data_IF_797488554209
#
_entry.id   IF_797488554209
#
_cell.length_a   1.000
_cell.length_b   1.000
_cell.length_c   1.000
_cell.angle_alpha   90.00
_cell.angle_beta   90.00
_cell.angle_gamma   90.00
#
_symmetry.space_group_name_H-M   'P 1'
#
loop_
_entity.id
_entity.type
_entity.pdbx_description
1 polymer ?
#
# COMPACT_ATOMS: atom_id res chain seq x y z
N UNK A 1 -3.24 -45.33 -10.93
CA UNK A 1 -4.68 -45.60 -9.61
C UNK A 1 -4.67 -43.98 -8.85
N UNK A 2 -5.01 -42.76 -9.58
CA UNK A 2 -5.15 -41.85 -9.05
C UNK A 2 -5.96 -41.56 -7.47
N UNK A 3 -5.09 -41.43 -6.41
CA UNK A 3 -5.60 -41.12 -5.09
C UNK A 3 -6.54 -39.93 -5.27
N UNK A 4 -7.17 -39.54 -4.78
CA UNK A 4 -8.27 -38.12 -5.05
C UNK A 4 -7.41 -38.21 -3.51
N UNK A 5 -7.28 -37.18 -3.44
CA UNK A 5 -7.01 -36.45 -2.06
C UNK A 5 -8.37 -35.69 -1.48
N UNK A 6 -8.68 -36.48 -0.08
CA UNK A 6 -10.10 -35.63 0.29
C UNK A 6 -10.12 -34.50 0.49
N UNK A 7 -10.88 -33.66 -0.02
CA UNK A 7 -10.37 -31.56 0.50
C UNK A 7 -10.76 -31.87 2.04
N UNK A 8 -9.47 -30.91 2.27
CA UNK A 8 -8.34 -30.73 3.41
C UNK A 8 -9.39 -29.56 3.94
N UNK A 9 -9.13 -29.40 5.51
CA UNK A 9 -10.02 -28.35 5.88
C UNK A 9 -10.26 -26.85 5.29
N UNK A 10 -9.01 -27.13 4.53
CA UNK A 10 -8.38 -25.35 4.06
C UNK A 10 -9.75 -24.82 3.17
N UNK A 11 -10.67 -26.33 2.32
CA UNK A 11 -11.54 -25.94 1.50
C UNK A 11 -12.95 -25.76 2.34
N UNK A 12 -13.04 -26.17 3.23
CA UNK A 12 -14.49 -25.64 4.24
C UNK A 12 -14.03 -24.24 4.57
N UNK A 13 -12.97 -23.92 5.34
CA UNK A 13 -12.74 -22.70 5.63
C UNK A 13 -12.13 -21.79 4.54
N UNK A 14 -12.39 -21.73 3.01
CA UNK A 14 -12.14 -21.13 2.26
C UNK A 14 -13.59 -20.51 1.37
N UNK A 15 -14.66 -21.84 2.39
CA UNK A 15 -16.01 -21.17 1.82
C UNK A 15 -16.80 -20.63 2.71
N UNK A 16 -16.29 -21.11 3.93
CA UNK A 16 -16.75 -20.10 5.27
C UNK A 16 -16.11 -18.82 4.90
N UNK A 17 -15.26 -18.46 4.65
CA UNK A 17 -14.69 -16.82 4.16
C UNK A 17 -15.66 -16.25 2.86
N UNK A 18 -16.05 -16.90 2.18
CA UNK A 18 -16.87 -16.27 0.80
C UNK A 18 -18.16 -16.46 1.03
N UNK A 19 -18.75 -17.26 1.96
CA UNK A 19 -20.30 -17.38 2.56
C UNK A 19 -20.15 -15.76 3.55
N UNK A 20 -18.58 -15.64 4.48
CA UNK A 20 -18.84 -14.08 5.36
C UNK A 20 -19.08 -12.76 4.33
N UNK A 21 -18.31 -12.84 3.13
CA UNK A 21 -18.43 -12.13 2.71
C UNK A 21 -19.30 -11.82 1.45
N UNK A 22 -19.88 -12.81 1.71
CA UNK A 22 -21.55 -12.88 0.57
C UNK A 22 -22.20 -12.19 1.88
N UNK A 23 -22.93 -12.73 3.28
CA UNK A 23 -23.20 -11.78 3.90
C UNK A 23 -23.35 -10.68 4.49
N UNK A 24 -21.47 -10.31 4.44
CA UNK A 24 -21.45 -8.73 4.70
C UNK A 24 -21.87 -7.82 3.41
N UNK A 25 -21.49 -8.24 2.06
CA UNK A 25 -22.24 -7.56 0.73
C UNK A 25 -24.07 -7.69 0.93
N UNK A 26 -24.54 -8.37 1.01
CA UNK A 26 -26.08 -8.46 1.50
C UNK A 26 -26.28 -7.13 2.87
N UNK A 27 -25.77 -7.44 3.68
CA UNK A 27 -26.13 -6.33 4.62
C UNK A 27 -25.75 -5.23 4.62
N UNK A 28 -24.69 -5.13 4.00
CA UNK A 28 -24.04 -3.69 3.65
C UNK A 28 -25.28 -2.66 2.45
N UNK A 29 -25.68 -3.61 1.34
CA UNK A 29 -26.62 -3.24 0.38
C UNK A 29 -27.97 -2.85 1.28
N UNK A 30 -28.57 -3.59 2.05
CA UNK A 30 -29.54 -3.35 2.82
C UNK A 30 -29.49 -2.23 3.78
N UNK A 31 -28.42 -1.47 4.51
CA UNK A 31 -28.22 -0.34 4.86
C UNK A 31 -29.04 1.32 4.40
N UNK A 32 -29.89 1.45 5.19
CA UNK A 32 -30.59 2.45 5.17
C UNK A 32 -30.28 3.68 5.01
N UNK A 33 -28.52 3.59 5.62
CA UNK A 33 -27.29 5.16 5.56
C UNK A 33 -26.43 4.50 4.27
N UNK A 34 -26.80 5.21 3.18
CA UNK A 34 -26.05 5.29 2.21
C UNK A 34 -24.54 5.64 2.25
N UNK A 35 -24.53 6.76 3.09
CA UNK A 35 -22.77 6.79 3.49
C UNK A 35 -22.10 5.66 4.39
N UNK A 36 -22.91 5.76 5.36
CA UNK A 36 -22.24 4.40 6.01
C UNK A 36 -21.93 3.11 5.03
N UNK A 37 -22.82 2.79 4.39
CA UNK A 37 -22.66 1.33 3.38
C UNK A 37 -21.34 1.76 2.56
N UNK A 38 -21.75 3.08 1.71
CA UNK A 38 -20.42 3.54 0.93
C UNK A 38 -18.97 3.08 1.87
N UNK A 39 -18.82 3.66 3.29
CA UNK A 39 -17.66 3.30 3.94
C UNK A 39 -17.50 1.56 4.41
N UNK A 40 -18.41 1.02 4.75
CA UNK A 40 -18.58 0.13 5.06
C UNK A 40 -18.13 -1.16 3.70
N UNK A 41 -18.58 -1.25 2.47
CA UNK A 41 -17.95 -1.49 1.57
C UNK A 41 -16.39 -0.72 1.21
N UNK A 42 -16.04 0.22 1.30
CA UNK A 42 -14.65 0.42 0.97
C UNK A 42 -13.77 -0.26 2.01
N UNK A 43 -14.43 -0.71 3.10
CA UNK A 43 -13.45 -1.62 4.00
C UNK A 43 -13.35 -2.84 3.55
N UNK A 44 -14.54 -3.59 3.32
CA UNK A 44 -14.62 -4.59 2.62
C UNK A 44 -13.32 -5.12 1.19
N UNK A 45 -13.29 -3.57 0.33
CA UNK A 45 -12.29 -3.10 -0.50
C UNK A 45 -11.00 -3.57 -0.11
N UNK A 46 -11.03 -2.54 0.72
CA UNK A 46 -9.43 -2.99 1.45
C UNK A 46 -9.06 -4.33 1.87
N UNK A 47 -9.86 -4.77 2.50
CA UNK A 47 -9.98 -6.20 3.27
C UNK A 47 -9.84 -7.30 2.09
N UNK A 48 -10.55 -6.95 1.12
CA UNK A 48 -10.55 -8.30 -0.25
C UNK A 48 -8.81 -8.01 -0.81
N UNK A 49 -8.38 -6.73 -0.97
CA UNK A 49 -6.96 -6.64 -1.44
C UNK A 49 -5.66 -6.93 -0.06
N UNK A 50 -6.05 -7.02 0.94
CA UNK A 50 -5.17 -7.66 2.04
C UNK A 50 -5.22 -9.13 1.94
N UNK A 51 -6.55 -9.93 1.76
CA UNK A 51 -6.43 -11.10 1.25
C UNK A 51 -6.09 -11.53 -0.06
N UNK A 52 -5.83 -10.86 -1.11
CA UNK A 52 -5.25 -11.18 -2.09
C UNK A 52 -3.73 -10.72 -2.06
N UNK A 53 -3.40 -10.32 -1.46
CA UNK A 53 -2.14 -10.38 -1.42
C UNK A 53 -1.38 -11.24 -0.89
N UNK A 54 -2.27 -11.49 1.03
CA UNK A 54 -1.46 -12.84 1.48
C UNK A 54 -1.80 -13.56 0.52
N UNK A 55 -2.50 -13.94 -0.37
CA UNK A 55 -2.90 -15.16 -1.65
C UNK A 55 -1.33 -15.17 -2.16
N UNK A 56 -1.23 -14.38 -2.73
CA UNK A 56 -0.07 -13.56 -3.74
C UNK A 56 0.97 -14.37 -2.78
N UNK A 57 1.67 -14.05 -1.51
CA UNK A 57 2.87 -14.42 -1.05
C UNK A 57 2.87 -15.93 -0.74
N UNK A 58 1.81 -16.63 -0.08
CA UNK A 58 1.42 -17.88 -0.23
C UNK A 58 1.82 -18.75 -1.67
N UNK A 59 1.40 -18.09 -2.72
CA UNK A 59 1.43 -18.92 -3.67
C UNK A 59 2.83 -19.15 -4.17
N UNK A 60 3.56 -17.49 -4.20
CA UNK A 60 4.99 -17.40 -4.53
C UNK A 60 6.39 -18.35 -3.27
N UNK A 61 5.53 -18.27 -2.25
CA UNK A 61 6.59 -19.57 -1.25
C UNK A 61 6.34 -20.52 -1.96
N UNK A 62 4.83 -21.07 -2.09
CA UNK A 62 4.61 -22.29 -2.28
C UNK A 62 5.53 -22.57 -3.82
N UNK A 63 5.40 -21.57 -4.45
CA UNK A 63 6.01 -22.26 -5.92
C UNK A 63 7.87 -22.31 -5.47
N UNK A 64 8.51 -21.40 -5.03
CA UNK A 64 9.54 -21.70 -4.45
C UNK A 64 9.46 -23.12 -4.07
N UNK A 65 9.33 -23.40 -3.00
CA UNK A 65 9.49 -24.94 -2.48
C UNK A 65 8.71 -25.68 -3.39
N UNK A 66 8.11 -25.70 -4.15
CA UNK A 66 7.58 -26.92 -5.49
C UNK A 66 9.07 -27.00 -6.50
N UNK A 67 9.81 -26.07 -6.59
CA UNK A 67 11.28 -26.06 -7.64
C UNK A 67 11.91 -26.50 -6.54
N UNK A 68 12.32 -26.29 -5.32
CA UNK A 68 13.50 -26.08 -4.72
C UNK A 68 13.14 -27.86 -4.24
N UNK A 69 12.27 -28.24 -3.82
CA UNK A 69 11.89 -29.68 -3.18
C UNK A 69 11.81 -30.90 -3.88
N UNK A 70 11.03 -30.35 -5.56
CA UNK A 70 11.07 -31.15 -6.75
C UNK A 70 12.28 -31.13 -7.55
N UNK A 71 13.19 -30.34 -7.77
CA UNK A 71 14.40 -30.12 -8.34
C UNK A 71 13.44 -29.69 -9.80
N UNK A 72 12.04 -29.04 -9.98
CA UNK A 72 12.19 -28.84 -11.37
C UNK A 72 12.10 -27.52 -11.93
N UNK A 73 12.37 -27.64 -13.16
CA UNK A 73 12.50 -27.01 -13.74
C UNK A 73 11.51 -25.96 -13.64
N UNK A 74 11.68 -24.31 -14.35
CA UNK A 74 10.50 -23.07 -14.55
C UNK A 74 9.90 -23.69 -15.81
N UNK A 75 9.89 -24.00 -16.60
CA UNK A 75 9.34 -24.65 -17.54
C UNK A 75 8.47 -25.63 -17.34
N UNK A 76 8.77 -27.15 -16.48
CA UNK A 76 8.15 -27.79 -15.79
C UNK A 76 6.98 -27.15 -14.40
N UNK A 77 7.28 -26.42 -13.48
CA UNK A 77 6.48 -25.28 -12.69
C UNK A 77 5.85 -24.90 -13.65
N UNK A 78 5.58 -24.00 -14.72
CA UNK A 78 4.89 -23.17 -15.49
C UNK A 78 3.41 -24.45 -15.95
N UNK A 79 3.91 -25.21 -16.49
CA UNK A 79 3.26 -26.67 -17.33
C UNK A 79 2.03 -27.11 -15.62
N UNK A 80 2.91 -27.45 -14.77
CA UNK A 80 2.36 -27.48 -13.54
C UNK A 80 1.39 -26.84 -12.74
N UNK A 81 1.37 -25.82 -12.96
CA UNK A 81 0.30 -24.83 -12.12
C UNK A 81 -0.29 -24.04 -13.86
N UNK A 82 -0.33 -24.34 -15.06
CA UNK A 82 -1.00 -23.88 -16.06
C UNK A 82 -0.70 -22.18 -16.02
N UNK A 83 0.39 -21.70 -15.53
CA UNK A 83 1.01 -20.93 -16.15
C UNK A 83 2.35 -20.60 -16.92
N UNK A 84 2.15 -19.27 -17.45
CA UNK A 84 3.58 -19.17 -18.48
C UNK A 84 4.75 -19.81 -17.42
N UNK A 85 6.03 -19.63 -18.09
CA UNK A 85 7.59 -19.68 -17.72
C UNK A 85 7.33 -18.63 -17.01
N UNK A 86 7.45 -17.28 -17.61
CA UNK A 86 7.73 -16.10 -17.41
C UNK A 86 7.17 -15.80 -15.24
N UNK A 87 5.69 -16.25 -15.67
CA UNK A 87 5.07 -15.82 -14.74
C UNK A 87 5.61 -16.91 -13.42
N UNK A 88 5.73 -18.47 -14.06
CA UNK A 88 6.80 -19.30 -12.72
C UNK A 88 7.73 -18.59 -12.11
N UNK A 89 8.96 -17.59 -13.11
CA UNK A 89 10.41 -17.36 -12.93
C UNK A 89 9.48 -15.99 -11.99
N UNK A 90 8.85 -15.09 -11.73
CA UNK A 90 8.07 -14.21 -10.96
C UNK A 90 7.94 -14.87 -9.75
N UNK A 91 7.37 -15.73 -9.84
CA UNK A 91 6.67 -16.40 -8.65
C UNK A 91 7.76 -17.07 -7.55
N UNK A 92 8.24 -17.96 -8.20
CA UNK A 92 10.20 -18.33 -7.44
C UNK A 92 10.70 -17.18 -7.17
N UNK A 93 10.95 -16.43 -7.17
CA UNK A 93 11.67 -15.15 -7.22
C UNK A 93 10.79 -14.21 -6.21
N UNK A 94 10.00 -14.43 -6.43
CA UNK A 94 9.49 -13.29 -5.44
C UNK A 94 8.98 -14.15 -3.82
N UNK A 95 8.99 -15.66 -3.85
CA UNK A 95 9.06 -16.76 -2.97
C UNK A 95 10.54 -16.97 -2.13
N UNK A 96 11.31 -17.12 -3.27
CA UNK A 96 12.90 -17.06 -2.77
C UNK A 96 13.32 -15.43 -1.61
N UNK A 97 12.73 -14.42 -2.22
CA UNK A 97 13.02 -12.86 -1.67
C UNK A 97 12.02 -12.84 -0.13
N UNK A 98 11.31 -13.27 0.03
CA UNK A 98 9.99 -13.24 0.43
C UNK A 98 10.01 -14.05 2.26
N UNK A 99 10.54 -15.38 1.83
CA UNK A 99 10.94 -16.77 2.59
C UNK A 99 9.32 -16.95 2.50
N UNK A 100 9.37 -17.73 3.72
CA UNK A 100 8.15 -18.26 4.49
C UNK A 100 6.72 -17.17 4.93
N UNK A 101 6.05 -17.68 4.65
CA UNK A 101 4.72 -16.66 5.09
C UNK A 101 4.64 -16.84 6.26
N UNK A 102 5.06 -15.39 6.88
CA UNK A 102 4.56 -15.24 8.99
C UNK A 102 2.81 -16.01 8.91
N UNK A 103 2.05 -17.53 8.94
CA UNK A 103 0.55 -17.65 9.78
C UNK A 103 0.77 -18.27 11.02
N UNK A 104 0.57 -16.93 11.72
CA UNK A 104 0.00 -16.72 12.85
C UNK A 104 -1.28 -16.53 13.10
N UNK A 105 -2.15 -17.55 13.53
CA UNK A 105 -3.40 -17.25 13.28
C UNK A 105 -4.43 -16.33 14.40
N UNK A 106 -3.39 -16.19 15.30
CA UNK A 106 -3.35 -14.96 16.54
C UNK A 106 -3.57 -13.84 16.11
N UNK A 107 -3.05 -12.81 15.25
CA UNK A 107 -1.98 -12.03 14.87
C UNK A 107 -3.26 -11.61 14.34
N UNK A 108 -3.89 -10.66 13.86
CA UNK A 108 -4.13 -9.25 12.68
C UNK A 108 -3.06 -8.79 12.78
N UNK A 109 -3.40 -9.50 10.84
CA UNK A 109 -1.45 -8.64 10.60
C UNK A 109 -1.92 -7.21 10.75
N UNK A 110 -0.81 -6.60 11.35
CA UNK A 110 -1.05 -5.37 11.63
C UNK A 110 -0.96 -4.46 10.77
N UNK A 111 -1.71 -3.17 10.35
CA UNK A 111 -1.91 -2.49 9.40
C UNK A 111 -1.00 -1.83 8.93
N UNK A 112 -0.65 -2.02 7.46
CA UNK A 112 0.32 -1.67 6.63
C UNK A 112 0.67 -0.40 7.37
N UNK A 113 2.29 0.04 7.68
CA UNK A 113 2.33 1.17 8.41
C UNK A 113 2.68 2.30 6.80
N UNK A 114 1.98 3.06 6.65
CA UNK A 114 2.17 4.11 5.39
C UNK A 114 3.02 5.29 5.92
N UNK A 115 4.69 5.65 5.20
CA UNK A 115 5.26 6.52 5.61
C UNK A 115 4.54 8.05 4.18
N UNK A 116 4.55 9.05 4.65
CA UNK A 116 4.11 9.88 3.86
C UNK A 116 5.24 11.09 4.29
N UNK A 117 5.98 11.64 3.09
CA UNK A 117 7.18 12.46 3.27
C UNK A 117 6.14 14.09 3.01
N UNK A 118 7.14 15.18 4.04
CA UNK A 118 6.60 16.67 3.90
C UNK A 118 7.35 17.38 3.34
N UNK A 119 7.63 16.93 2.14
CA UNK A 119 8.97 17.50 1.37
C UNK A 119 8.81 19.28 0.97
N UNK A 120 9.58 19.72 2.03
CA UNK A 120 9.43 21.52 1.67
C UNK A 120 10.44 22.06 1.10
N UNK A 121 10.64 23.30 0.21
CA UNK A 121 11.37 23.61 -0.07
C UNK A 121 10.72 25.44 -0.82
N UNK A 122 11.69 26.29 -1.14
CA UNK A 122 11.56 27.62 -1.42
C UNK A 122 10.57 27.85 -2.59
N UNK A 123 10.03 26.28 -3.11
CA UNK A 123 8.73 26.71 -4.10
C UNK A 123 7.40 26.36 -3.08
N UNK A 124 7.47 25.63 -2.21
CA UNK A 124 5.93 25.35 -1.31
C UNK A 124 6.62 23.42 -0.72
N UNK A 125 5.71 23.19 -0.97
CA UNK A 125 5.83 21.59 0.06
C UNK A 125 4.94 20.92 -1.02
N UNK A 126 5.80 19.63 -1.58
CA UNK A 126 5.56 18.93 -2.44
C UNK A 126 4.19 18.20 -2.46
N UNK A 127 3.54 18.17 -3.18
CA UNK A 127 2.07 17.54 -3.06
C UNK A 127 1.57 16.46 -4.55
N UNK A 128 0.56 15.17 -4.25
CA UNK A 128 0.89 14.62 -5.32
C UNK A 128 -0.78 14.54 -5.59
N UNK A 129 -1.42 14.23 -6.83
CA UNK A 129 -3.09 14.08 -7.28
C UNK A 129 -3.35 13.21 -7.59
N UNK A 130 -3.62 12.12 -6.87
CA UNK A 130 -4.53 10.70 -7.40
C UNK A 130 -5.45 10.68 -8.54
N UNK A 131 -5.82 9.92 -9.38
CA UNK A 131 -6.77 9.77 -10.05
C UNK A 131 -7.96 9.35 -9.69
N UNK A 132 -7.80 8.45 -8.50
CA UNK A 132 -9.28 7.78 -7.72
C UNK A 132 -10.08 9.29 -7.19
N UNK A 133 -8.93 10.10 -7.02
CA UNK A 133 -9.74 11.52 -6.03
C UNK A 133 -10.20 11.61 -4.50
N UNK A 134 -9.46 10.58 -4.21
CA UNK A 134 -10.25 9.94 -2.71
C UNK A 134 -8.45 9.13 -1.82
N UNK A 135 -7.89 10.32 -1.28
CA UNK A 135 -8.21 11.89 -1.07
C UNK A 135 -7.97 12.17 -2.67
N UNK A 136 -8.45 13.85 -2.70
CA UNK A 136 -7.82 13.89 -4.38
C UNK A 136 -6.48 14.61 -4.36
N UNK A 137 -5.59 14.96 -3.32
CA UNK A 137 -4.77 15.89 -3.01
C UNK A 137 -4.08 14.61 -1.30
N UNK A 138 -2.73 14.12 -1.67
CA UNK A 138 -1.72 13.77 -0.72
C UNK A 138 -0.50 14.26 -0.98
N UNK A 139 0.31 13.69 0.43
CA UNK A 139 1.66 14.08 0.52
C UNK A 139 2.38 12.49 -0.24
N UNK A 140 3.70 12.76 -1.03
CA UNK A 140 4.08 11.67 -1.66
C UNK A 140 4.67 10.91 -0.45
N UNK A 141 4.54 9.15 -0.67
CA UNK A 141 4.84 8.27 0.34
C UNK A 141 4.40 7.00 -0.17
N UNK A 142 4.10 6.21 0.87
CA UNK A 142 3.86 4.56 0.30
C UNK A 142 4.42 3.45 1.87
N UNK A 143 3.86 2.37 1.40
CA UNK A 143 3.95 1.28 2.32
C UNK A 143 5.24 1.17 2.80
N UNK A 144 5.63 0.68 4.12
CA UNK A 144 6.50 0.50 4.48
C UNK A 144 7.07 -1.48 4.74
N UNK A 145 7.98 -1.44 3.84
CA UNK A 145 8.17 -3.02 3.87
C UNK A 145 8.37 -3.44 5.15
N UNK A 146 8.30 -4.97 4.63
CA UNK A 146 8.99 -5.81 5.96
C UNK A 146 10.51 -5.53 6.35
N UNK A 147 11.06 -4.93 7.77
CA UNK A 147 12.56 -4.57 7.53
C UNK A 147 12.98 -3.36 7.52
N UNK A 148 11.99 -2.88 6.92
CA UNK A 148 12.18 -1.00 6.15
C UNK A 148 12.02 -0.41 7.23
N UNK A 149 13.01 1.16 7.49
CA UNK A 149 12.47 2.03 8.01
C UNK A 149 11.49 3.14 7.54
N UNK A 150 10.83 3.79 8.37
CA UNK A 150 10.07 4.74 7.86
C UNK A 150 10.69 5.58 6.75
N UNK A 151 11.81 6.05 7.06
CA UNK A 151 12.65 6.89 6.83
C UNK A 151 13.00 6.81 5.16
N UNK A 152 13.46 5.22 5.67
CA UNK A 152 13.69 4.48 3.68
C UNK A 152 12.99 4.13 2.87
N UNK A 153 11.43 3.94 3.49
CA UNK A 153 10.62 4.15 2.85
C UNK A 153 10.05 5.62 2.07
N UNK A 154 10.13 6.46 2.85
CA UNK A 154 10.60 7.55 2.03
C UNK A 154 11.14 8.01 0.97
N UNK A 155 12.03 7.99 1.16
CA UNK A 155 13.66 7.90 0.17
C UNK A 155 13.57 7.28 -1.06
N UNK A 156 12.67 5.67 -0.78
CA UNK A 156 12.62 5.15 -2.27
C UNK A 156 11.31 5.62 -2.88
N UNK A 157 10.13 5.77 -2.38
CA UNK A 157 8.82 6.44 -3.07
C UNK A 157 8.96 7.48 -3.48
N UNK A 158 9.41 8.69 -3.08
CA UNK A 158 9.49 10.07 -3.53
C UNK A 158 10.04 10.42 -4.84
N UNK A 159 11.05 9.52 -5.40
CA UNK A 159 11.53 9.78 -6.32
C UNK A 159 11.28 8.88 -7.11
N UNK A 160 10.28 7.92 -6.97
CA UNK A 160 9.43 7.24 -7.68
C UNK A 160 7.86 7.65 -8.13
N UNK A 161 7.81 8.31 -7.49
CA UNK A 161 6.40 8.91 -7.43
C UNK A 161 6.54 10.40 -7.99
N UNK A 162 7.62 11.09 -8.05
CA UNK A 162 7.69 12.81 -8.36
C UNK A 162 8.91 13.07 -8.78
N UNK A 163 9.97 12.03 -9.11
CA UNK A 163 11.13 12.95 -9.71
C UNK A 163 12.09 13.29 -8.85
N UNK A 164 11.58 14.16 -7.41
CA UNK A 164 12.41 14.60 -6.64
C UNK A 164 13.05 13.65 -5.70
N UNK A 165 14.72 13.57 -5.29
CA UNK A 165 15.55 12.93 -4.33
C UNK A 165 15.27 13.69 -3.03
N UNK A 166 15.36 12.89 -2.08
CA UNK A 166 14.47 13.29 -0.68
C UNK A 166 16.04 13.23 0.00
N UNK A 167 16.22 13.91 1.12
CA UNK A 167 16.77 13.61 2.81
C UNK A 167 16.59 14.51 3.43
N UNK A 168 16.87 14.37 4.71
CA UNK A 168 16.85 15.06 6.32
C UNK A 168 15.65 14.14 6.61
N UNK A 169 15.25 13.08 6.60
CA UNK A 169 13.66 12.64 7.27
C UNK A 169 13.75 12.46 8.72
N UNK A 170 12.98 13.49 9.20
CA UNK A 170 12.68 13.10 10.82
C UNK A 170 11.03 12.87 10.84
N UNK A 171 10.96 12.18 11.86
CA UNK A 171 9.31 11.80 12.38
C UNK A 171 8.85 13.45 13.16
N UNK A 172 7.90 13.98 12.08
CA UNK A 172 6.45 15.15 12.13
C UNK A 172 5.66 14.69 13.44
N UNK A 173 5.07 13.83 13.24
CA UNK A 173 4.01 12.65 13.58
C UNK A 173 3.56 11.56 13.20
N UNK A 174 2.77 10.57 13.79
CA UNK A 174 1.65 9.58 13.83
C UNK A 174 0.44 9.56 13.86
N UNK A 175 -0.19 9.22 13.24
CA UNK A 175 -1.98 8.96 13.65
C UNK A 175 -2.15 7.50 13.11
N UNK A 176 -3.27 6.80 13.46
CA UNK A 176 -4.29 6.03 12.59
C UNK A 176 -4.63 6.73 11.90
N UNK A 177 -5.25 6.06 10.73
CA UNK A 177 -6.08 6.98 9.62
C UNK A 177 -7.46 6.60 10.07
N UNK A 178 -8.25 7.21 9.97
CA UNK A 178 -9.72 7.61 10.75
C UNK A 178 -10.40 6.00 9.82
N UNK A 179 -10.29 6.29 8.40
CA UNK A 179 -11.37 5.43 7.47
C UNK A 179 -10.38 4.32 7.08
N UNK A 180 -9.29 4.09 7.36
CA UNK A 180 -8.32 2.74 6.89
C UNK A 180 -7.47 2.09 8.18
N UNK A 181 -8.03 2.54 8.79
CA UNK A 181 -7.39 1.64 10.24
C UNK A 181 -5.59 2.04 10.16
N UNK A 182 -5.12 2.53 9.13
CA UNK A 182 -3.57 2.05 8.86
C UNK A 182 -3.29 3.36 10.28
N UNK A 183 -1.31 2.96 9.90
CA UNK A 183 -1.00 3.60 10.99
C UNK A 183 -0.10 4.82 9.92
N UNK A 184 -0.31 6.30 9.70
CA UNK A 184 0.57 6.94 9.22
C UNK A 184 1.27 7.43 9.82
N UNK A 185 3.04 7.58 9.42
CA UNK A 185 3.69 7.78 9.56
C UNK A 185 4.20 9.68 8.79
N UNK A 186 4.26 10.76 9.31
CA UNK A 186 4.67 11.75 8.47
C UNK A 186 5.75 12.33 9.18
N UNK A 187 7.17 12.18 8.25
CA UNK A 187 8.43 12.93 8.11
C UNK A 187 8.35 14.50 7.41
N UNK A 188 9.34 14.79 8.35
CA UNK A 188 10.14 15.82 7.35
C UNK A 188 10.80 15.57 6.12
N UNK A 189 11.05 16.03 4.55
CA UNK A 189 12.06 15.90 4.29
C UNK A 189 12.51 17.21 2.99
N UNK A 190 13.89 17.23 2.75
CA UNK A 190 14.07 18.28 2.09
C UNK A 190 14.68 17.62 0.43
N UNK A 191 14.42 18.33 -0.90
CA UNK A 191 15.04 17.96 -2.11
C UNK A 191 16.78 17.77 -2.14
N UNK A 192 17.39 16.91 -2.34
CA UNK A 192 18.98 16.64 -2.38
C UNK A 192 19.30 17.18 -3.51
N UNK A 193 18.80 17.31 -4.19
CA UNK A 193 19.37 17.69 -5.43
C UNK A 193 18.32 18.84 -6.48
N UNK A 194 17.50 18.36 -8.06
CA UNK A 194 16.64 19.07 -8.17
C UNK A 194 15.38 18.99 -7.39
N UNK A 195 14.50 20.40 -7.76
CA UNK A 195 13.17 20.57 -7.48
C UNK A 195 12.45 20.33 -8.81
N UNK A 196 12.58 19.66 -10.02
CA UNK A 196 12.23 19.57 -10.80
C UNK A 196 10.65 18.29 -10.75
N UNK A 197 9.78 18.48 -10.84
CA UNK A 197 8.66 17.49 -10.11
C UNK A 197 8.57 16.33 -12.13
N UNK A 198 8.11 15.33 -11.99
CA UNK A 198 7.49 14.68 -12.47
C UNK A 198 6.25 13.37 -12.46
N UNK A 199 5.38 13.38 -12.92
CA UNK A 199 4.52 12.12 -12.80
C UNK A 199 5.47 10.87 -12.77
N UNK A 200 5.66 10.39 -12.13
CA UNK A 200 6.59 8.75 -11.76
C UNK A 200 5.86 7.72 -12.08
N UNK A 201 4.41 7.70 -11.67
CA UNK A 201 3.28 6.67 -11.79
C UNK A 201 2.28 7.20 -12.35
N UNK A 202 2.10 7.54 -14.12
CA UNK A 202 0.97 7.76 -14.16
C UNK A 202 -0.26 7.17 -13.97
N UNK A 203 -0.12 5.98 -13.90
CA UNK A 203 -1.63 4.64 -13.68
C UNK A 203 -2.41 5.68 -12.43
N UNK A 204 -1.55 5.79 -11.30
CA UNK A 204 -1.77 6.03 -9.90
C UNK A 204 -1.79 7.82 -10.25
N UNK A 205 -0.85 8.55 -10.40
CA UNK A 205 -0.84 9.83 -10.45
C UNK A 205 -1.65 10.69 -11.40
N UNK A 206 -2.35 11.88 -11.21
CA UNK A 206 -2.97 12.77 -12.19
C UNK A 206 -1.76 13.58 -12.13
N UNK A 207 -1.17 13.94 -11.73
CA UNK A 207 -0.63 15.53 -11.11
C UNK A 207 0.53 15.27 -9.74
N UNK A 208 1.83 16.18 -10.15
CA UNK A 208 2.47 16.10 -8.97
C UNK A 208 2.96 17.61 -8.85
N UNK A 209 2.92 18.68 -8.10
CA UNK A 209 3.27 19.86 -8.01
C UNK A 209 3.67 20.38 -6.88
N UNK A 210 4.68 21.51 -6.72
CA UNK A 210 4.82 22.23 -5.47
C UNK A 210 3.40 23.30 -5.14
N UNK A 211 3.33 23.28 -3.65
CA UNK A 211 2.19 24.16 -3.51
C UNK A 211 2.44 24.68 -2.28
N UNK A 212 2.03 26.34 -2.28
CA UNK A 212 1.94 26.96 -0.99
C UNK A 212 1.25 26.64 -0.03
N UNK A 213 1.50 27.41 1.03
CA UNK A 213 0.65 27.03 2.39
C UNK A 213 -0.90 26.89 2.27
N UNK A 214 -1.62 28.19 1.40
CA UNK A 214 -2.30 28.50 1.07
C UNK A 214 -3.25 27.48 0.68
N UNK A 215 -2.95 26.77 -0.84
CA UNK A 215 -2.66 25.77 -1.76
C UNK A 215 -3.28 24.66 -0.78
N UNK A 216 -2.30 24.22 -0.10
CA UNK A 216 -2.16 22.50 0.78
C UNK A 216 -3.30 22.84 2.13
N UNK A 217 -3.29 23.77 2.34
CA UNK A 217 -4.40 24.18 3.43
C UNK A 217 -6.08 23.41 2.83
N UNK A 218 -6.17 24.53 1.55
CA UNK A 218 -7.60 24.78 0.45
C UNK A 218 -7.69 23.27 -0.07
N UNK A 219 -6.57 22.47 -0.36
CA UNK A 219 -6.77 21.09 -1.07
C UNK A 219 -6.92 20.12 -0.54
N UNK A 220 -6.35 19.94 0.92
CA UNK A 220 -6.30 19.32 2.31
C UNK A 220 -6.83 19.42 3.56
N UNK A 221 -8.16 20.20 3.88
CA UNK A 221 -8.60 20.37 4.78
C UNK A 221 -8.78 19.55 6.27
N UNK A 222 -8.47 18.40 5.48
CA UNK A 222 -8.71 17.41 7.04
C UNK A 222 -7.25 17.07 6.94
N UNK A 223 -6.02 17.63 6.34
CA UNK A 223 -4.44 17.90 6.89
C UNK A 223 -4.15 17.22 8.62
N UNK A 224 -3.09 16.32 8.84
CA UNK A 224 -3.28 16.00 9.81
C UNK A 224 -2.70 17.31 10.68
N UNK A 225 -3.17 17.84 12.00
CA UNK A 225 -2.42 18.83 12.50
C UNK A 225 -1.32 19.28 12.74
N UNK A 226 -0.69 18.25 13.66
CA UNK A 226 0.70 18.28 13.39
C UNK A 226 1.90 18.59 11.63
N UNK A 227 1.32 18.11 10.81
CA UNK A 227 1.75 18.53 9.94
C UNK A 227 1.60 20.05 9.22
N UNK A 228 0.27 20.47 9.85
CA UNK A 228 0.01 21.61 9.46
C UNK A 228 0.54 23.03 9.86
N UNK A 229 0.95 22.25 11.37
CA UNK A 229 2.13 23.37 12.25
C UNK A 229 3.19 23.76 11.99
N UNK A 230 3.77 22.19 11.48
CA UNK A 230 4.87 21.58 10.90
C UNK A 230 5.07 23.20 9.45
N UNK A 231 4.50 22.56 8.48
CA UNK A 231 4.09 23.61 7.21
C UNK A 231 4.11 25.00 8.06
N UNK A 232 3.54 25.94 8.40
CA UNK A 232 3.17 27.08 8.76
C UNK A 232 4.58 27.71 9.56
N UNK A 233 5.13 26.67 10.29
CA UNK A 233 6.61 26.70 10.75
C UNK A 233 7.84 26.84 9.93
N UNK A 234 7.52 26.18 8.35
CA UNK A 234 8.49 26.05 7.79
C UNK A 234 8.77 26.38 6.65
N UNK A 235 7.38 26.91 6.12
CA UNK A 235 6.81 27.63 4.57
C UNK A 235 6.72 29.35 4.92
N UNK A 236 7.23 29.92 4.13
CA UNK A 236 6.61 31.45 4.19
C UNK A 236 5.56 31.78 4.48
N UNK A 237 5.05 32.87 5.06
CA UNK A 237 3.65 32.79 5.05
C UNK A 237 3.08 33.55 4.16
N UNK A 238 1.77 33.20 3.27
CA UNK A 238 1.56 33.82 2.31
C UNK A 238 1.61 35.37 1.95
N UNK A 239 2.01 35.66 0.62
CA UNK A 239 1.56 36.78 0.48
C UNK A 239 0.97 37.78 0.23
#
# INVERSE_FOLDING_TARGET
MGGFVKGTTTTRELRAVAAAVHRAVTAIKASPDPAAAFREASELGDMSRRIEAAAGDVRAYLAARIVEDGQLSLSQLGVMLDISKARAAQLVKAGQEKGEPMTDPGTDPEPPVVALAIVTSDLGVLIERRHDGIPPWTFAGGEVFAGESPAAAVVRRVPQETGVTVTGTEVIGRRIHPKTGRVLIYLSASPAGSTDVHVGDPDDLAEVRWASLGEAEEWMPDMFPAVRDYLRRTLPAPR
#
